data_IF_951323713084
#
_entry.id   IF_951323713084
#
_cell.length_a   1.000
_cell.length_b   1.000
_cell.length_c   1.000
_cell.angle_alpha   90.00
_cell.angle_beta   90.00
_cell.angle_gamma   90.00
#
_symmetry.space_group_name_H-M   'P 1'
#
loop_
_entity.id
_entity.type
_entity.pdbx_description
1 polymer ?
#
# COMPACT_ATOMS: atom_id res chain seq x y z
N UNK A 1 1.66 17.90 8.31
CA UNK A 1 1.86 16.97 6.69
C UNK A 1 1.44 15.99 6.29
N UNK A 2 0.74 15.11 5.19
CA UNK A 2 0.39 14.14 5.18
C UNK A 2 1.92 13.21 4.03
N UNK A 3 2.11 12.66 4.49
CA UNK A 3 3.44 11.83 3.34
C UNK A 3 3.00 11.59 2.02
N UNK A 4 2.89 12.22 1.09
CA UNK A 4 2.69 11.84 -0.43
C UNK A 4 3.10 10.69 -0.45
N UNK A 5 2.81 9.27 -0.56
CA UNK A 5 3.21 8.33 -0.89
C UNK A 5 3.12 7.54 -2.11
N UNK A 6 2.24 8.56 -2.69
CA UNK A 6 1.76 7.98 -4.44
C UNK A 6 2.67 9.09 -5.60
N UNK A 7 4.05 8.38 -5.07
CA UNK A 7 4.97 9.07 -6.26
C UNK A 7 5.65 8.17 -6.72
N UNK A 8 5.71 8.43 -8.17
CA UNK A 8 6.31 7.75 -9.12
C UNK A 8 7.40 6.50 -9.22
N UNK A 9 8.41 6.95 -7.92
CA UNK A 9 9.37 6.16 -6.96
C UNK A 9 8.71 5.38 -6.53
N UNK A 10 7.68 5.50 -5.92
CA UNK A 10 6.69 4.57 -4.94
C UNK A 10 6.36 3.43 -5.64
N UNK A 11 5.50 3.50 -6.70
CA UNK A 11 5.02 3.22 -7.90
C UNK A 11 6.10 2.04 -8.75
N UNK A 12 7.27 2.60 -8.99
CA UNK A 12 8.40 1.23 -9.47
C UNK A 12 9.18 0.70 -8.35
N UNK A 13 9.27 1.22 -7.26
CA UNK A 13 9.73 0.15 -5.82
C UNK A 13 8.80 -1.58 -5.79
N UNK A 14 7.26 -0.54 -5.84
CA UNK A 14 6.24 -1.75 -5.96
C UNK A 14 5.88 -2.54 -6.75
N UNK A 15 5.96 -2.49 -8.14
CA UNK A 15 6.21 -2.88 -9.58
C UNK A 15 7.15 -3.82 -9.20
N UNK A 16 8.17 -3.54 -9.25
CA UNK A 16 9.90 -3.96 -8.72
C UNK A 16 9.63 -5.59 -7.84
N UNK A 17 9.14 -4.72 -6.78
CA UNK A 17 8.76 -5.63 -5.67
C UNK A 17 7.67 -7.11 -6.12
N UNK A 18 6.74 -6.29 -6.42
CA UNK A 18 5.74 -7.28 -7.06
C UNK A 18 6.14 -8.46 -7.96
N UNK A 19 6.98 -7.81 -9.10
CA UNK A 19 7.36 -8.65 -9.86
C UNK A 19 8.51 -10.10 -9.56
N UNK A 20 9.12 -9.43 -8.45
CA UNK A 20 9.91 -10.30 -8.26
C UNK A 20 9.43 -11.17 -6.68
N UNK A 21 8.80 -11.07 -6.37
CA UNK A 21 7.90 -11.95 -5.42
C UNK A 21 7.08 -12.78 -5.94
N UNK A 22 6.08 -12.50 -7.08
CA UNK A 22 5.48 -13.59 -7.96
C UNK A 22 6.28 -14.44 -8.81
N UNK A 23 7.68 -14.11 -9.18
CA UNK A 23 8.50 -14.65 -10.18
C UNK A 23 9.37 -15.86 -8.77
N UNK A 24 9.23 -15.59 -8.10
CA UNK A 24 9.81 -16.23 -6.58
C UNK A 24 8.75 -17.16 -6.40
N UNK A 25 7.55 -17.08 -5.96
CA UNK A 25 6.33 -17.59 -5.71
C UNK A 25 6.26 -18.85 -7.16
N UNK A 26 6.18 -18.20 -8.53
CA UNK A 26 6.02 -19.36 -9.51
C UNK A 26 7.01 -20.49 -9.53
N UNK A 27 8.34 -20.33 -9.19
CA UNK A 27 9.42 -21.20 -9.45
C UNK A 27 10.18 -21.74 -7.97
N UNK A 28 9.38 -21.54 -7.26
CA UNK A 28 9.67 -21.84 -6.08
C UNK A 28 11.03 -21.73 -4.83
N UNK A 29 11.37 -20.29 -5.57
CA UNK A 29 12.72 -20.37 -5.12
C UNK A 29 13.02 -18.95 -4.04
N UNK A 30 14.30 -19.43 -3.29
CA UNK A 30 14.25 -18.71 -2.07
C UNK A 30 14.52 -16.84 -3.02
N UNK A 31 14.02 -16.10 -2.37
CA UNK A 31 13.54 -14.32 -2.94
C UNK A 31 14.43 -13.38 -1.63
N UNK A 32 15.59 -12.69 -2.08
CA UNK A 32 16.03 -11.90 -1.13
C UNK A 32 15.32 -10.87 -1.58
N UNK A 33 14.79 -10.02 -0.69
CA UNK A 33 14.02 -8.75 -0.79
C UNK A 33 14.93 -7.68 0.26
N UNK A 34 15.32 -6.36 -0.80
CA UNK A 34 15.69 -5.64 -0.01
C UNK A 34 14.96 -4.69 1.10
N UNK A 35 15.94 -4.50 2.21
CA UNK A 35 14.52 -4.03 3.41
C UNK A 35 13.88 -2.35 2.98
N UNK A 36 14.52 -1.57 2.32
CA UNK A 36 14.36 -0.37 1.52
C UNK A 36 12.42 -0.25 0.68
N UNK A 37 12.92 -1.79 0.02
CA UNK A 37 11.57 -2.27 -0.63
C UNK A 37 10.46 -2.69 -0.10
N UNK A 38 10.93 -3.07 1.36
CA UNK A 38 9.75 -3.74 2.31
C UNK A 38 9.18 -2.48 2.87
N UNK A 39 10.38 -1.25 3.56
CA UNK A 39 9.59 -0.47 4.11
C UNK A 39 8.57 0.80 3.43
N UNK A 40 9.13 0.44 2.25
CA UNK A 40 8.20 1.34 1.23
C UNK A 40 6.44 0.53 0.79
N UNK A 41 6.59 -0.83 0.95
CA UNK A 41 5.37 -1.47 1.30
C UNK A 41 4.66 -1.31 2.13
N UNK A 42 5.23 -1.04 3.42
CA UNK A 42 4.63 -0.88 4.85
C UNK A 42 3.81 0.29 5.07
N UNK A 43 4.47 1.55 4.47
CA UNK A 43 4.27 2.83 4.33
C UNK A 43 3.17 2.78 3.18
N UNK A 44 2.55 2.46 2.24
CA UNK A 44 1.88 1.87 1.24
C UNK A 44 0.70 1.56 1.94
N UNK A 45 0.62 0.18 2.54
CA UNK A 45 -0.32 -0.63 3.58
C UNK A 45 -0.92 0.39 4.49
N UNK A 46 0.21 1.05 4.86
CA UNK A 46 -0.87 2.03 6.48
C UNK A 46 -1.61 3.32 6.06
N UNK A 47 -1.18 3.62 5.11
CA UNK A 47 -1.82 4.68 4.34
C UNK A 47 -3.47 3.94 3.53
N UNK A 48 -3.30 3.13 2.82
CA UNK A 48 -4.27 2.66 2.58
C UNK A 48 -5.05 2.24 3.57
N UNK A 49 -5.04 1.96 4.45
CA UNK A 49 -5.71 1.42 5.59
C UNK A 49 -6.09 2.90 6.44
N UNK A 50 -5.25 4.06 6.57
CA UNK A 50 -5.66 4.91 6.82
C UNK A 50 -6.91 5.89 5.94
N UNK A 51 -6.79 5.14 4.78
CA UNK A 51 -7.38 5.76 3.79
C UNK A 51 -9.21 5.01 3.94
N UNK A 52 -9.16 3.87 3.92
CA UNK A 52 -9.95 2.96 4.67
C UNK A 52 -10.93 3.74 5.71
N UNK A 53 -10.02 4.12 6.59
CA UNK A 53 -10.74 4.64 8.23
C UNK A 53 -11.21 6.28 8.14
N UNK A 54 -10.88 7.03 6.77
CA UNK A 54 -11.40 8.06 7.03
C UNK A 54 -12.51 7.66 6.14
N UNK A 55 -12.58 6.81 5.05
CA UNK A 55 -13.81 6.64 4.12
C UNK A 55 -14.97 6.48 4.60
N UNK A 56 -15.16 5.36 6.06
CA UNK A 56 -15.78 4.77 7.06
C UNK A 56 -16.50 5.70 7.77
N UNK A 57 -15.56 6.70 8.18
CA UNK A 57 -16.00 8.14 8.61
C UNK A 57 -16.46 9.14 8.16
N UNK A 58 -16.47 8.89 6.47
CA UNK A 58 -17.47 9.91 5.92
C UNK A 58 -18.45 9.44 5.28
N UNK A 59 -18.50 7.62 5.44
CA UNK A 59 -19.75 7.70 5.13
C UNK A 59 -21.12 7.16 6.54
N UNK A 60 -19.93 6.80 7.78
CA UNK A 60 -21.16 7.32 9.23
C UNK A 60 -21.83 9.17 8.92
N UNK A 61 -21.00 10.07 8.54
CA UNK A 61 -21.55 11.33 8.46
C UNK A 61 -22.79 11.47 7.68
N UNK A 62 -22.35 11.22 6.40
CA UNK A 62 -23.38 10.82 5.02
C UNK A 62 -24.48 10.63 5.71
N UNK A 63 -24.87 9.51 6.19
CA UNK A 63 -25.93 8.97 6.85
C UNK A 63 -26.84 9.19 7.90
N UNK A 64 -25.89 10.45 9.14
CA UNK A 64 -26.93 10.98 10.05
C UNK A 64 -26.99 12.42 9.35
N UNK A 65 -26.81 13.19 8.69
CA UNK A 65 -27.18 14.09 7.88
C UNK A 65 -28.73 13.67 6.60
N UNK A 66 -28.83 12.32 6.11
CA UNK A 66 -29.95 12.41 5.36
C UNK A 66 -30.78 11.38 6.50
N UNK A 67 -30.98 11.55 7.70
CA UNK A 67 -31.87 10.68 8.85
C UNK A 67 -32.67 11.53 9.20
#
# INVERSE_FOLDING_TARGET
MGINTDTDEMRRILERLKKKVTSGIDHEVETNININDLSALIAAYTIELNKNKRNDRKNERSLQVNS
#
